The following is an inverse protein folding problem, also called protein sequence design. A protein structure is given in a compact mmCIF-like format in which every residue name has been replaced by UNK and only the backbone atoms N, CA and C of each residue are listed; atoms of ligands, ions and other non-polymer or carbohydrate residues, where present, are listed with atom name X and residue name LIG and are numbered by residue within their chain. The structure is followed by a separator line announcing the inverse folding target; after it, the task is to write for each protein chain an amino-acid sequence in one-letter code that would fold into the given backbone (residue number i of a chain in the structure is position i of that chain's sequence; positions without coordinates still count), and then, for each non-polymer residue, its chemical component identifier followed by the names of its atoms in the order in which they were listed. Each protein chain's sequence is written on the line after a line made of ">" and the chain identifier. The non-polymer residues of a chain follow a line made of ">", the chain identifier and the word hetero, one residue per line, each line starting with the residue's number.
data_IF_649909048230
#
_entry.id   IF_649909048230
#
_cell.length_a   1.000
_cell.length_b   1.000
_cell.length_c   1.000
_cell.angle_alpha   90.00
_cell.angle_beta   90.00
_cell.angle_gamma   90.00
#
_symmetry.space_group_name_H-M   'P 1'
#
loop_
_entity.id
_entity.type
_entity.pdbx_description
1 polymer ?
#
# COMPACT_ATOMS: atom_id res chain seq x y z
N UNK A 1 10.02 49.50 -24.79
CA UNK A 1 10.76 49.37 -26.53
C UNK A 1 11.04 48.39 -26.71
N UNK A 2 10.21 47.00 -27.22
CA UNK A 2 10.93 46.27 -28.31
C UNK A 2 10.32 45.20 -28.87
N UNK A 3 9.37 45.91 -29.90
CA UNK A 3 8.89 44.83 -31.02
C UNK A 3 9.52 44.19 -32.03
N UNK A 4 8.78 42.80 -31.34
CA UNK A 4 9.02 41.69 -32.82
C UNK A 4 8.08 41.23 -33.59
N UNK A 5 8.23 41.52 -35.10
CA UNK A 5 7.66 41.54 -36.28
C UNK A 5 6.90 39.88 -36.61
N UNK A 6 6.20 40.07 -37.08
CA UNK A 6 5.65 38.72 -37.45
C UNK A 6 6.02 38.49 -38.96
N UNK A 7 6.53 37.32 -39.45
CA UNK A 7 6.78 36.67 -40.67
C UNK A 7 5.78 35.76 -41.12
N UNK A 8 4.87 36.36 -42.43
CA UNK A 8 3.98 35.08 -42.50
C UNK A 8 4.46 34.47 -43.63
N UNK A 9 4.39 33.24 -43.78
CA UNK A 9 5.00 31.95 -44.77
C UNK A 9 4.38 31.11 -45.34
N UNK A 10 3.62 31.50 -46.25
CA UNK A 10 2.81 30.98 -47.46
C UNK A 10 3.17 29.52 -47.37
N UNK A 11 2.16 28.66 -46.82
CA UNK A 11 1.84 27.61 -47.71
C UNK A 11 0.49 27.02 -48.34
N UNK A 12 0.71 26.52 -49.22
CA UNK A 12 -0.24 26.70 -49.98
C UNK A 12 -1.64 24.95 -50.21
N UNK A 13 -2.65 25.34 -49.88
CA UNK A 13 -3.28 24.07 -50.08
C UNK A 13 -3.64 23.18 -51.09
N UNK A 14 -2.85 22.05 -50.52
CA UNK A 14 -3.05 20.40 -50.83
C UNK A 14 -4.73 20.10 -51.35
N UNK A 15 -4.80 19.98 -52.68
CA UNK A 15 -6.68 19.03 -52.83
C UNK A 15 -7.07 17.79 -52.61
N UNK A 16 -7.36 17.52 -51.55
CA UNK A 16 -8.25 16.08 -51.55
C UNK A 16 -9.06 16.40 -51.16
N UNK A 17 -10.10 16.42 -52.16
CA UNK A 17 -11.91 16.27 -51.31
C UNK A 17 -11.92 14.55 -51.49
N UNK A 18 -12.45 13.79 -50.76
CA UNK A 18 -13.28 12.58 -50.32
C UNK A 18 -14.92 13.20 -49.76
N UNK A 19 -16.24 12.95 -50.21
CA UNK A 19 -17.31 13.12 -49.94
C UNK A 19 -17.40 11.91 -49.30
N UNK A 20 -17.27 12.03 -47.85
CA UNK A 20 -18.19 11.05 -46.84
C UNK A 20 -19.91 11.12 -47.24
N UNK A 21 -20.24 10.04 -47.59
CA UNK A 21 -22.15 9.74 -47.66
C UNK A 21 -22.14 10.01 -46.20
N UNK A 22 -23.31 10.43 -46.26
CA UNK A 22 -24.50 10.81 -44.53
C UNK A 22 -25.24 9.29 -45.36
N UNK A 23 -25.16 7.97 -44.65
CA UNK A 23 -25.93 7.14 -44.60
C UNK A 23 -26.40 6.95 -43.06
N UNK A 24 -27.55 8.00 -43.78
CA UNK A 24 -29.06 7.17 -42.06
C UNK A 24 -29.24 5.60 -42.69
N UNK A 25 -28.54 4.88 -41.70
CA UNK A 25 -29.20 3.74 -41.32
C UNK A 25 -29.58 3.21 -39.84
N UNK A 26 -30.15 3.46 -39.12
CA UNK A 26 -30.94 3.03 -37.48
C UNK A 26 -30.72 1.34 -38.15
N UNK A 27 -30.66 1.21 -36.39
CA UNK A 27 -30.89 -0.17 -36.00
C UNK A 27 -30.01 -0.97 -36.48
N UNK A 28 -28.51 -1.37 -35.81
CA UNK A 28 -28.65 -2.63 -35.06
C UNK A 28 -26.77 -2.43 -34.60
N UNK A 29 -27.13 -1.19 -33.85
CA UNK A 29 -25.32 -1.91 -32.42
C UNK A 29 -25.78 -3.35 -32.16
N UNK A 30 -26.02 -4.42 -32.57
CA UNK A 30 -26.24 -5.88 -32.12
C UNK A 30 -24.70 -5.15 -30.31
N UNK A 31 -25.12 -4.72 -29.38
CA UNK A 31 -24.53 -4.76 -28.05
C UNK A 31 -24.42 -6.49 -28.00
N UNK A 32 -23.66 -6.77 -27.99
CA UNK A 32 -23.18 -8.55 -28.11
C UNK A 32 -23.05 -8.38 -26.18
N UNK A 33 -23.89 -8.09 -25.72
CA UNK A 33 -23.90 -8.71 -24.18
C UNK A 33 -23.26 -9.93 -23.84
N UNK A 34 -22.29 -10.32 -23.65
CA UNK A 34 -21.07 -11.11 -23.40
C UNK A 34 -21.88 -11.26 -21.98
N UNK A 35 -22.83 -12.28 -21.46
CA UNK A 35 -23.11 -12.71 -20.29
C UNK A 35 -22.16 -13.24 -19.80
N UNK A 36 -21.67 -12.18 -18.52
CA UNK A 36 -20.61 -12.32 -17.65
C UNK A 36 -20.87 -13.77 -16.87
N UNK A 37 -20.43 -14.92 -16.96
CA UNK A 37 -20.37 -15.50 -15.89
C UNK A 37 -20.43 -15.25 -14.47
N UNK A 38 -21.36 -15.12 -13.72
CA UNK A 38 -21.67 -14.36 -12.29
C UNK A 38 -21.38 -15.64 -11.40
N UNK A 39 -20.88 -15.60 -9.83
CA UNK A 39 -20.56 -16.44 -9.08
C UNK A 39 -20.79 -15.72 -7.55
N UNK A 40 -21.98 -15.86 -7.11
CA UNK A 40 -22.08 -15.66 -5.17
C UNK A 40 -20.25 -15.72 -4.82
N UNK A 41 -20.39 -15.41 -3.68
CA UNK A 41 -18.79 -15.04 -3.08
C UNK A 41 -19.43 -14.86 -1.72
N UNK A 42 -18.75 -15.03 -0.83
CA UNK A 42 -18.61 -14.26 0.51
C UNK A 42 -17.23 -14.45 1.05
N UNK A 43 -17.30 -12.75 2.00
CA UNK A 43 -16.11 -12.31 3.02
C UNK A 43 -16.86 -11.62 4.00
N UNK A 44 -15.77 -12.07 4.91
CA UNK A 44 -16.58 -11.89 6.27
C UNK A 44 -18.23 -11.97 6.36
N UNK A 45 -18.64 -11.24 6.71
CA UNK A 45 -20.64 -11.65 7.09
C UNK A 45 -21.15 -11.19 5.66
N UNK A 46 -20.12 -10.66 4.60
CA UNK A 46 -20.86 -10.01 3.35
C UNK A 46 -20.84 -11.10 2.29
N UNK A 47 -22.31 -11.11 1.72
CA UNK A 47 -22.24 -11.68 0.24
C UNK A 47 -22.25 -10.47 -1.27
N UNK A 48 -21.46 -11.12 -2.08
CA UNK A 48 -21.79 -10.28 -3.33
C UNK A 48 -21.60 -11.59 -4.17
N UNK A 49 -22.09 -10.77 -5.74
CA UNK A 49 -22.08 -11.24 -6.84
C UNK A 49 -20.87 -10.64 -7.54
N UNK A 50 -19.93 -11.46 -8.11
CA UNK A 50 -18.76 -10.83 -9.27
C UNK A 50 -18.65 -11.76 -10.50
N UNK A 51 -18.22 -11.60 -11.13
CA UNK A 51 -17.16 -12.73 -12.30
C UNK A 51 -16.94 -13.51 -11.52
N UNK A 52 -17.11 -14.92 -12.23
CA UNK A 52 -16.95 -16.50 -12.04
C UNK A 52 -15.64 -16.15 -12.33
N UNK A 53 -14.50 -16.15 -11.09
CA UNK A 53 -13.18 -16.45 -11.05
C UNK A 53 -12.65 -17.87 -11.39
N UNK A 54 -13.19 -18.83 -11.32
CA UNK A 54 -12.75 -20.32 -11.66
C UNK A 54 -13.31 -20.32 -13.22
N UNK A 55 -14.45 -19.90 -13.72
CA UNK A 55 -14.46 -19.88 -15.00
C UNK A 55 -13.58 -18.92 -15.95
N UNK A 56 -13.11 -18.07 -15.23
CA UNK A 56 -12.62 -17.07 -16.66
C UNK A 56 -10.70 -17.23 -15.58
N UNK A 57 -10.45 -18.13 -15.05
CA UNK A 57 -9.44 -18.73 -14.67
C UNK A 57 -8.09 -18.91 -15.78
N UNK A 58 -7.02 -19.27 -16.08
CA UNK A 58 -6.14 -20.01 -17.17
C UNK A 58 -6.02 -21.36 -16.34
N UNK A 59 -5.48 -22.67 -16.96
CA UNK A 59 -5.33 -23.43 -16.81
C UNK A 59 -4.91 -23.88 -15.22
N UNK A 60 -3.93 -22.64 -14.65
CA UNK A 60 -3.30 -22.61 -13.85
C UNK A 60 -4.14 -22.09 -12.42
N UNK A 61 -5.28 -21.96 -12.53
CA UNK A 61 -6.54 -21.69 -11.74
C UNK A 61 -6.53 -20.27 -11.32
N UNK A 62 -5.29 -19.14 -11.91
CA UNK A 62 -5.19 -17.88 -11.32
C UNK A 62 -6.60 -16.97 -12.62
N UNK A 63 -7.22 -16.07 -12.01
CA UNK A 63 -7.71 -14.98 -12.75
C UNK A 63 -6.53 -14.15 -13.68
N UNK A 64 -7.53 -13.95 -14.93
CA UNK A 64 -6.31 -13.64 -16.15
C UNK A 64 -7.30 -12.00 -15.89
N UNK A 65 -6.08 -11.09 -17.27
CA UNK A 65 -6.94 -9.90 -17.42
C UNK A 65 -8.21 -10.08 -18.45
N UNK A 66 -8.63 -11.23 -18.85
CA UNK A 66 -9.82 -11.70 -19.19
C UNK A 66 -10.92 -11.61 -18.21
N UNK A 67 -10.80 -10.98 -16.65
CA UNK A 67 -12.15 -11.13 -16.23
C UNK A 67 -12.84 -10.07 -15.78
N UNK A 68 -14.29 -9.84 -16.67
CA UNK A 68 -15.17 -8.85 -17.24
C UNK A 68 -15.18 -7.75 -16.17
N UNK A 69 -14.97 -8.12 -14.72
CA UNK A 69 -15.48 -8.03 -13.51
C UNK A 69 -14.65 -7.77 -12.49
N UNK A 70 -13.73 -7.39 -11.80
CA UNK A 70 -12.38 -7.22 -11.45
C UNK A 70 -13.03 -8.14 -10.11
N UNK A 71 -12.25 -9.49 -9.64
CA UNK A 71 -12.74 -9.68 -8.15
C UNK A 71 -11.26 -10.55 -8.02
N UNK A 72 -10.59 -10.66 -6.78
CA UNK A 72 -9.79 -11.67 -6.42
C UNK A 72 -9.40 -11.80 -5.24
N UNK A 73 -10.14 -13.14 -4.45
CA UNK A 73 -10.01 -13.86 -3.76
C UNK A 73 -8.73 -13.70 -2.62
N UNK A 74 -7.84 -13.64 -3.13
CA UNK A 74 -6.42 -13.64 -2.61
C UNK A 74 -6.46 -12.25 -2.00
N UNK A 75 -7.19 -11.20 -2.15
CA UNK A 75 -7.07 -10.17 -1.26
C UNK A 75 -7.97 -9.98 -0.36
N UNK A 76 -8.34 -10.69 0.51
CA UNK A 76 -9.13 -11.27 1.31
C UNK A 76 -8.81 -11.05 2.75
N UNK A 77 -7.50 -11.34 2.55
CA UNK A 77 -6.89 -10.48 4.07
C UNK A 77 -6.82 -9.42 4.11
N UNK A 78 -6.37 -8.63 3.31
CA UNK A 78 -6.15 -7.64 2.84
C UNK A 78 -7.82 -6.93 3.16
N UNK A 79 -8.84 -7.39 2.64
CA UNK A 79 -10.11 -6.57 2.69
C UNK A 79 -10.49 -6.95 4.16
N UNK A 80 -10.32 -7.86 4.91
CA UNK A 80 -10.58 -7.72 6.43
C UNK A 80 -9.78 -7.10 7.17
N UNK A 81 -8.93 -7.06 7.22
CA UNK A 81 -8.12 -6.34 7.86
C UNK A 81 -8.14 -4.84 7.70
N UNK A 82 -8.63 -4.43 6.37
CA UNK A 82 -9.48 -3.06 6.15
C UNK A 82 -10.39 -2.38 6.94
N UNK A 83 -11.28 -3.36 7.36
CA UNK A 83 -12.76 -3.38 7.95
C UNK A 83 -11.99 -3.31 9.29
N UNK A 84 -11.27 -4.23 9.52
CA UNK A 84 -10.98 -3.72 10.97
C UNK A 84 -10.14 -2.74 11.53
N UNK A 85 -9.26 -2.27 10.56
CA UNK A 85 -7.99 -1.02 10.36
C UNK A 85 -9.19 0.43 10.46
N UNK A 86 -10.30 0.10 9.70
CA UNK A 86 -11.21 1.31 9.06
C UNK A 86 -12.26 1.71 10.56
N UNK A 87 -12.79 0.21 11.08
CA UNK A 87 -13.59 0.35 12.58
C UNK A 87 -12.51 0.47 13.57
N UNK A 88 -11.71 0.88 13.67
CA UNK A 88 -10.42 1.02 14.55
C UNK A 88 -10.32 2.73 14.53
N UNK A 89 -9.85 2.85 13.44
CA UNK A 89 -9.88 4.31 13.16
C UNK A 89 -11.09 5.59 13.36
N UNK A 90 -12.60 4.58 13.00
CA UNK A 90 -13.75 5.33 13.41
C UNK A 90 -13.96 5.49 14.78
N UNK A 91 -13.32 4.80 15.84
CA UNK A 91 -13.25 4.95 17.00
C UNK A 91 -12.47 6.56 17.42
N UNK A 92 -11.89 6.82 16.21
CA UNK A 92 -10.81 8.63 17.10
C UNK A 92 -10.92 9.17 16.01
N UNK A 93 -11.56 8.87 15.09
CA UNK A 93 -12.38 9.64 13.58
C UNK A 93 -13.35 9.89 13.24
N UNK A 94 -13.56 11.27 13.10
CA UNK A 94 -14.90 11.08 12.62
C UNK A 94 -15.21 10.72 11.20
N UNK A 95 -15.18 9.93 10.61
CA UNK A 95 -15.09 9.18 9.59
C UNK A 95 -16.64 8.86 8.95
N UNK A 96 -17.31 9.85 8.34
CA UNK A 96 -18.65 9.56 7.55
C UNK A 96 -18.42 9.31 6.05
N UNK A 97 -17.32 10.37 5.10
CA UNK A 97 -17.75 9.44 3.83
C UNK A 97 -16.09 9.22 3.05
N UNK A 98 -16.51 8.27 2.68
CA UNK A 98 -15.51 7.35 2.39
C UNK A 98 -15.64 7.14 0.36
N UNK A 99 -14.26 7.35 0.47
CA UNK A 99 -14.49 7.12 -1.46
C UNK A 99 -13.70 6.01 -1.64
N UNK A 100 -13.94 5.08 -2.63
CA UNK A 100 -13.22 3.77 -3.27
C UNK A 100 -13.05 4.10 -4.61
N UNK A 101 -11.99 4.51 -5.38
CA UNK A 101 -12.17 5.60 -6.79
C UNK A 101 -12.00 4.29 -7.91
N UNK A 102 -12.14 2.93 -7.33
CA UNK A 102 -11.40 1.64 -7.98
C UNK A 102 -12.00 0.41 -7.54
N UNK A 103 -13.36 0.68 -7.62
CA UNK A 103 -14.48 -0.24 -7.19
C UNK A 103 -14.94 -1.71 -7.57
N UNK A 104 -14.44 -2.03 -8.42
CA UNK A 104 -14.50 -3.28 -9.12
C UNK A 104 -15.85 -3.99 -8.79
N UNK A 105 -16.00 -4.92 -8.33
CA UNK A 105 -17.66 -5.52 -7.78
C UNK A 105 -17.59 -4.74 -6.83
N UNK A 106 -17.45 -3.74 -6.13
CA UNK A 106 -18.03 -3.28 -5.01
C UNK A 106 -17.68 -3.60 -4.06
N UNK A 107 -16.85 -4.60 -3.87
CA UNK A 107 -17.07 -5.43 -2.69
C UNK A 107 -16.77 -4.77 -1.35
N UNK A 108 -15.22 -4.00 -1.34
CA UNK A 108 -14.84 -3.42 -0.24
C UNK A 108 -15.68 -2.46 0.20
N UNK A 109 -16.17 -1.10 -0.56
CA UNK A 109 -17.53 -0.07 0.01
C UNK A 109 -18.26 -1.38 0.58
N UNK A 110 -18.80 -2.36 -0.35
CA UNK A 110 -20.15 -3.31 0.45
C UNK A 110 -19.82 -3.49 1.98
N UNK A 111 -18.55 -4.27 2.45
CA UNK A 111 -18.12 -4.47 3.25
C UNK A 111 -17.55 -3.59 4.58
N UNK A 112 -17.34 -2.46 3.87
CA UNK A 112 -17.19 -1.51 5.01
C UNK A 112 -18.70 -0.66 5.50
N UNK A 113 -19.75 -0.80 4.77
CA UNK A 113 -21.05 -0.76 5.00
C UNK A 113 -22.07 -1.37 5.47
N UNK A 114 -21.51 -2.78 5.72
CA UNK A 114 -22.30 -4.15 6.19
C UNK A 114 -21.17 -3.94 7.90
N UNK A 115 -20.32 -3.99 7.78
CA UNK A 115 -19.44 -4.53 8.70
C UNK A 115 -18.29 -3.78 9.64
N UNK A 116 -18.66 -1.84 9.15
CA UNK A 116 -18.34 -0.98 10.12
C UNK A 116 -19.41 -0.54 10.34
N UNK A 117 -19.06 0.59 11.67
CA UNK A 117 -20.86 1.49 12.07
C UNK A 117 -21.20 2.16 11.31
N UNK A 118 -22.49 2.47 11.63
CA UNK A 118 -23.56 2.28 10.40
C UNK A 118 -23.58 3.69 9.85
N UNK A 119 -23.05 4.77 10.39
CA UNK A 119 -22.87 6.20 10.03
C UNK A 119 -22.22 6.89 8.59
N UNK A 120 -21.63 5.62 8.07
CA UNK A 120 -20.63 5.15 7.20
C UNK A 120 -21.57 5.79 5.77
N UNK A 121 -21.27 6.61 4.87
CA UNK A 121 -21.55 6.54 3.44
C UNK A 121 -20.34 6.54 2.50
N UNK A 122 -20.48 5.14 1.28
CA UNK A 122 -19.67 5.45 0.92
C UNK A 122 -19.87 5.71 -0.95
N UNK A 123 -18.80 6.31 -1.85
CA UNK A 123 -18.80 6.25 -3.46
C UNK A 123 -17.59 5.63 -3.65
N UNK A 124 -18.20 5.32 -4.49
CA UNK A 124 -18.04 3.89 -5.39
C UNK A 124 -17.28 4.03 -7.19
N UNK A 125 -16.39 4.04 -7.48
CA UNK A 125 -15.76 4.55 -8.70
C UNK A 125 -15.16 3.34 -9.75
N UNK A 126 -15.82 3.47 -10.55
CA UNK A 126 -14.79 2.58 -11.70
C UNK A 126 -15.12 2.96 -12.90
N UNK A 127 -14.30 2.79 -14.06
CA UNK A 127 -14.14 3.12 -15.57
C UNK A 127 -14.84 2.03 -16.17
N UNK A 128 -14.71 1.12 -15.43
CA UNK A 128 -15.68 -0.37 -15.97
C UNK A 128 -17.68 -0.07 -16.47
N UNK A 129 -17.87 -0.25 -17.25
CA UNK A 129 -19.75 -0.16 -16.65
C UNK A 129 -20.35 -1.21 -16.38
N UNK A 130 -19.45 -2.32 -17.05
CA UNK A 130 -19.75 -3.70 -16.22
C UNK A 130 -19.49 -4.09 -14.66
N UNK A 131 -18.97 -3.42 -14.49
CA UNK A 131 -18.29 -3.24 -13.12
C UNK A 131 -18.94 -2.64 -12.48
N UNK A 132 -19.35 -1.33 -12.72
CA UNK A 132 -20.32 -0.04 -12.18
C UNK A 132 -21.92 -1.31 -11.71
N UNK A 133 -22.60 -1.79 -12.48
CA UNK A 133 -23.57 -2.33 -12.61
C UNK A 133 -23.58 -3.31 -11.61
N UNK A 134 -22.91 -4.45 -11.29
CA UNK A 134 -22.29 -5.21 -10.48
C UNK A 134 -22.52 -4.86 -9.34
N UNK A 135 -21.90 -3.36 -9.18
CA UNK A 135 -21.37 -2.90 -7.43
C UNK A 135 -22.76 -2.28 -6.90
N UNK A 136 -23.72 -1.65 -8.04
CA UNK A 136 -24.94 -1.56 -7.74
C UNK A 136 -26.23 -2.22 -7.44
N UNK A 137 -26.08 -3.37 -8.12
CA UNK A 137 -26.53 -4.41 -7.60
C UNK A 137 -26.10 -5.23 -6.03
N UNK A 138 -25.18 -5.08 -6.14
CA UNK A 138 -24.42 -5.27 -4.74
C UNK A 138 -24.63 -4.51 -3.43
N UNK A 139 -24.60 -3.36 -3.61
CA UNK A 139 -24.53 -2.53 -2.99
C UNK A 139 -26.20 -2.36 -2.40
N UNK A 140 -27.20 -2.26 -3.53
CA UNK A 140 -28.88 -2.38 -3.25
C UNK A 140 -29.39 -3.43 -2.45
N UNK A 141 -28.59 -4.56 -2.48
CA UNK A 141 -28.98 -5.79 -2.00
C UNK A 141 -28.91 -5.46 -0.11
N UNK A 142 -27.98 -4.93 0.17
CA UNK A 142 -27.63 -4.95 1.55
C UNK A 142 -27.72 -4.00 2.29
N UNK A 143 -27.77 -2.32 1.53
CA UNK A 143 -27.28 -1.32 2.01
C UNK A 143 -28.52 -0.22 1.44
N UNK A 144 -29.05 0.70 2.64
CA UNK A 144 -30.40 1.94 2.06
C UNK A 144 -29.48 2.39 1.05
N UNK A 145 -29.92 3.24 0.13
CA UNK A 145 -29.88 3.75 -0.99
C UNK A 145 -29.22 5.25 -0.52
N UNK A 146 -29.35 5.49 0.62
CA UNK A 146 -28.94 7.08 1.13
C UNK A 146 -27.10 6.79 1.98
N UNK A 147 -26.76 5.83 1.60
CA UNK A 147 -25.30 5.19 2.05
C UNK A 147 -24.25 4.79 1.05
N UNK A 148 -25.01 4.62 -0.11
CA UNK A 148 -24.21 3.96 -1.34
C UNK A 148 -23.86 4.59 -2.69
N UNK A 149 -23.13 5.44 -2.93
CA UNK A 149 -23.19 6.01 -4.45
C UNK A 149 -22.27 5.60 -5.68
N UNK A 150 -22.87 4.91 -6.75
CA UNK A 150 -21.70 4.90 -7.35
C UNK A 150 -21.66 5.31 -8.71
N UNK A 151 -21.11 5.55 -9.50
CA UNK A 151 -20.31 6.23 -10.49
C UNK A 151 -20.25 6.06 -11.62
N UNK A 152 -19.86 5.88 -12.61
CA UNK A 152 -18.79 5.37 -14.09
C UNK A 152 -17.75 6.56 -14.33
N UNK A 153 -17.03 6.38 -14.85
CA UNK A 153 -15.91 6.82 -14.65
C UNK A 153 -14.52 6.88 -14.88
N UNK A 154 -13.44 7.87 -15.10
CA UNK A 154 -11.89 8.01 -14.82
C UNK A 154 -11.82 8.32 -12.67
N UNK A 155 -11.79 7.51 -12.27
CA UNK A 155 -10.79 7.99 -10.68
C UNK A 155 -10.21 8.97 -10.77
N UNK A 156 -9.09 9.65 -11.15
CA UNK A 156 -8.46 10.52 -11.16
C UNK A 156 -9.35 11.98 -11.44
N UNK A 157 -9.99 11.81 -12.40
CA UNK A 157 -10.92 13.08 -12.47
C UNK A 157 -12.25 13.01 -11.72
N UNK A 158 -12.96 11.77 -10.86
CA UNK A 158 -14.32 11.65 -10.34
C UNK A 158 -13.67 11.92 -8.65
N UNK A 159 -12.78 11.61 -8.26
CA UNK A 159 -11.73 11.88 -6.89
C UNK A 159 -12.09 13.29 -6.73
N UNK A 160 -11.61 14.16 -7.49
CA UNK A 160 -11.25 15.52 -7.39
C UNK A 160 -12.69 16.56 -7.56
N UNK A 161 -13.65 15.97 -9.10
CA UNK A 161 -14.80 16.23 -9.18
C UNK A 161 -16.28 16.21 -8.13
N UNK A 162 -15.93 14.78 -7.24
CA UNK A 162 -17.09 14.57 -6.24
C UNK A 162 -16.61 15.21 -4.87
N UNK A 163 -15.36 15.65 -5.13
CA UNK A 163 -15.14 15.74 -3.24
C UNK A 163 -14.88 17.65 -3.46
N UNK A 164 -15.35 18.41 -4.68
CA UNK A 164 -15.40 19.76 -4.58
C UNK A 164 -16.59 20.65 -3.39
N UNK A 165 -17.79 19.89 -3.36
CA UNK A 165 -18.69 20.51 -2.78
C UNK A 165 -18.34 19.76 -0.98
N UNK A 166 -18.68 18.63 -1.01
CA UNK A 166 -18.00 18.03 0.49
C UNK A 166 -16.49 17.10 -0.24
N UNK A 167 -15.58 17.11 1.04
CA UNK A 167 -14.43 16.48 0.91
C UNK A 167 -15.07 15.00 1.50
N UNK A 168 -14.10 14.16 1.23
CA UNK A 168 -13.80 12.98 2.10
C UNK A 168 -12.73 12.64 2.89
N UNK A 169 -14.01 11.99 4.44
CA UNK A 169 -12.88 11.79 5.21
C UNK A 169 -12.22 10.85 5.32
N UNK A 170 -12.47 9.54 4.01
CA UNK A 170 -11.28 8.00 3.69
C UNK A 170 -11.16 8.61 2.43
N UNK A 171 -9.81 8.22 2.14
CA UNK A 171 -10.11 7.37 0.26
C UNK A 171 -9.28 6.59 0.72
N UNK A 172 -9.84 5.03 -0.26
CA UNK A 172 -9.06 3.95 -0.04
C UNK A 172 -8.99 3.68 -1.40
N UNK A 173 -7.59 3.86 -2.12
CA UNK A 173 -6.68 3.20 -3.24
C UNK A 173 -6.16 2.18 -3.66
N UNK A 174 -6.68 1.25 -4.21
CA UNK A 174 -6.27 0.20 -4.40
C UNK A 174 -6.51 -0.11 -5.74
N UNK A 175 -5.86 0.40 -6.95
CA UNK A 175 -5.43 -0.21 -8.01
C UNK A 175 -4.34 -1.68 -8.54
N UNK A 176 -4.71 -1.90 -9.73
CA UNK A 176 -3.63 -2.74 -10.39
C UNK A 176 -2.24 -1.79 -10.15
N UNK A 177 -1.33 -2.70 -9.53
CA UNK A 177 -0.08 -2.12 -9.84
C UNK A 177 0.32 -1.08 -9.11
N UNK A 178 0.28 0.16 -8.97
CA UNK A 178 0.81 1.49 -8.21
C UNK A 178 -0.44 2.32 -8.29
N UNK A 179 -0.27 2.53 -7.09
CA UNK A 179 -1.46 3.83 -6.43
C UNK A 179 -1.04 5.26 -6.87
N UNK A 180 0.26 5.64 -7.24
CA UNK A 180 1.06 6.50 -7.49
C UNK A 180 0.65 7.72 -8.55
N UNK A 181 -0.16 7.22 -9.32
CA UNK A 181 -0.95 7.97 -10.28
C UNK A 181 -2.29 8.58 -9.89
N UNK A 182 -2.85 8.49 -8.42
CA UNK A 182 -4.23 8.88 -8.06
C UNK A 182 -3.85 9.37 -6.75
N UNK A 183 -2.12 9.85 -6.12
CA UNK A 183 -2.53 9.78 -4.84
C UNK A 183 -2.49 11.46 -4.85
N UNK A 184 -2.32 12.28 -5.52
CA UNK A 184 -2.17 13.71 -5.47
C UNK A 184 -3.97 14.41 -5.58
N UNK A 185 -4.60 13.71 -6.06
CA UNK A 185 -6.46 14.05 -6.47
C UNK A 185 -6.64 13.63 -4.98
N UNK A 186 -6.15 12.60 -4.85
CA UNK A 186 -6.78 11.34 -3.59
C UNK A 186 -6.29 12.84 -2.23
N UNK A 187 -4.94 13.07 -1.95
CA UNK A 187 -4.74 13.81 -1.03
C UNK A 187 -5.50 15.33 -0.86
N UNK A 188 -5.55 16.03 -2.12
CA UNK A 188 -6.57 17.16 -2.36
C UNK A 188 -8.08 16.66 -1.86
N UNK A 189 -8.44 16.10 -2.52
CA UNK A 189 -9.96 15.51 -2.09
C UNK A 189 -9.92 15.41 -0.40
N UNK A 190 -9.00 15.10 0.65
CA UNK A 190 -9.38 14.95 1.79
C UNK A 190 -9.56 16.12 2.36
N UNK A 191 -10.19 15.59 3.68
CA UNK A 191 -10.48 16.87 4.42
C UNK A 191 -9.16 17.32 5.34
N UNK A 192 -9.05 18.77 5.30
CA UNK A 192 -7.89 19.23 6.24
C UNK A 192 -7.69 18.91 7.01
N UNK A 193 -7.85 18.98 7.78
CA UNK A 193 -7.43 18.69 9.53
C UNK A 193 -7.49 17.01 10.40
N UNK A 194 -8.12 16.06 9.37
CA UNK A 194 -8.16 14.78 9.76
C UNK A 194 -8.74 14.33 7.99
N UNK A 195 -7.77 13.84 7.65
CA UNK A 195 -7.83 13.23 6.19
C UNK A 195 -7.69 11.52 6.54
N UNK A 196 -8.32 10.24 6.16
CA UNK A 196 -7.65 8.89 6.09
C UNK A 196 -7.06 8.74 4.48
N UNK A 197 -5.80 8.24 4.56
CA UNK A 197 -5.78 7.69 3.16
C UNK A 197 -4.98 6.43 3.16
N UNK A 198 -5.86 5.24 2.59
CA UNK A 198 -5.89 3.99 2.39
C UNK A 198 -4.64 3.86 0.84
N UNK A 199 -3.53 3.05 0.80
CA UNK A 199 -3.21 3.11 -0.52
C UNK A 199 -2.34 1.35 -0.05
N UNK A 200 -3.01 0.51 -1.76
CA UNK A 200 -2.41 -0.58 -2.09
C UNK A 200 -0.94 -0.27 -3.32
N UNK A 201 -0.34 -1.22 -3.26
CA UNK A 201 0.51 -1.19 -4.03
C UNK A 201 0.98 -2.67 -4.33
N UNK A 202 1.04 -3.51 -5.68
CA UNK A 202 0.90 -4.66 -6.10
C UNK A 202 2.05 -4.53 -7.04
N UNK A 203 2.74 -3.43 -7.83
CA UNK A 203 3.96 -3.76 -8.47
C UNK A 203 5.25 -4.46 -7.45
N UNK A 204 5.37 -4.98 -6.66
CA UNK A 204 6.11 -5.49 -5.88
C UNK A 204 7.87 -5.88 -6.90
N UNK A 205 8.03 -6.30 -7.63
CA UNK A 205 9.34 -6.18 -8.33
C UNK A 205 9.56 -4.90 -8.45
N UNK A 206 8.99 -3.79 -8.99
CA UNK A 206 9.66 -2.52 -8.68
C UNK A 206 10.20 -2.07 -7.35
N UNK A 207 9.11 -2.23 -6.12
CA UNK A 207 9.41 -2.07 -4.92
C UNK A 207 10.49 -2.68 -4.20
N UNK A 208 10.59 -3.80 -4.39
CA UNK A 208 12.02 -4.93 -3.95
C UNK A 208 13.06 -5.02 -4.40
N UNK A 209 13.18 -3.82 -5.76
CA UNK A 209 14.67 -4.31 -6.22
C UNK A 209 14.75 -5.03 -7.53
N UNK A 210 14.12 -5.94 -7.98
CA UNK A 210 13.58 -6.29 -9.39
C UNK A 210 13.99 -5.39 -10.58
N UNK A 211 12.99 -3.87 -10.68
CA UNK A 211 13.15 -3.23 -11.03
C UNK A 211 13.42 -1.95 -11.05
N UNK A 212 14.64 -1.08 -10.62
CA UNK A 212 14.98 0.08 -9.71
C UNK A 212 14.40 1.31 -10.49
N UNK A 213 14.70 1.10 -11.94
CA UNK A 213 14.46 2.82 -12.36
C UNK A 213 12.87 2.81 -12.15
N UNK A 214 12.16 1.75 -12.36
CA UNK A 214 10.53 1.97 -12.42
C UNK A 214 10.55 2.24 -11.32
N UNK A 215 11.24 2.04 -9.87
CA UNK A 215 11.22 2.40 -8.78
C UNK A 215 11.20 3.64 -8.67
N UNK A 216 12.16 4.10 -9.28
CA UNK A 216 12.97 5.85 -9.15
C UNK A 216 11.63 6.26 -10.12
N UNK A 217 11.18 6.05 -10.64
CA UNK A 217 10.16 6.99 -11.44
C UNK A 217 9.02 7.13 -11.47
N UNK A 218 8.11 5.83 -10.01
CA UNK A 218 6.60 5.74 -9.91
C UNK A 218 6.86 6.41 -8.62
N UNK A 219 8.08 5.81 -7.45
CA UNK A 219 8.10 5.72 -6.18
C UNK A 219 9.39 6.81 -5.26
N UNK A 220 10.04 7.71 -6.72
CA UNK A 220 10.86 8.44 -6.43
C UNK A 220 11.81 8.06 -5.21
N UNK A 221 12.19 6.81 -5.18
CA UNK A 221 13.01 6.37 -4.84
C UNK A 221 13.86 5.31 -5.28
N UNK A 222 15.12 4.59 -5.42
CA UNK A 222 15.49 3.41 -5.70
C UNK A 222 15.27 2.77 -4.19
N UNK A 223 15.01 1.37 -4.90
CA UNK A 223 14.68 0.18 -4.54
C UNK A 223 15.94 -0.65 -4.65
N UNK A 224 16.52 -1.96 -3.73
CA UNK A 224 17.72 -2.30 -4.32
C UNK A 224 16.86 -3.66 -3.47
N UNK A 225 17.39 -5.06 -4.05
CA UNK A 225 17.54 -6.70 -3.33
C UNK A 225 17.97 -6.32 -1.92
N UNK A 226 17.57 -6.82 -1.37
CA UNK A 226 17.79 -6.93 0.46
C UNK A 226 16.91 -8.20 1.27
N UNK A 227 17.46 -8.11 2.17
CA UNK A 227 16.66 -8.82 3.31
C UNK A 227 15.42 -8.90 3.63
N UNK A 228 15.34 -7.26 3.82
CA UNK A 228 14.24 -6.32 4.17
C UNK A 228 13.45 -6.04 3.11
N UNK A 229 13.77 -6.46 1.80
CA UNK A 229 12.70 -5.50 0.59
C UNK A 229 11.46 -5.80 0.94
N UNK A 230 10.82 -5.98 1.85
CA UNK A 230 8.76 -6.07 2.01
C UNK A 230 9.26 -4.37 2.68
N UNK A 231 9.91 -4.40 3.77
CA UNK A 231 9.62 -3.15 4.84
C UNK A 231 10.12 -1.92 3.94
N UNK A 232 11.54 -2.07 3.12
CA UNK A 232 11.46 -1.27 1.81
C UNK A 232 10.47 -0.69 1.11
N UNK A 233 9.87 -1.66 0.67
CA UNK A 233 8.69 -1.44 -0.04
C UNK A 233 7.81 -0.65 -0.20
N UNK A 234 7.33 -0.68 1.59
CA UNK A 234 5.92 -0.17 2.60
C UNK A 234 6.99 1.00 2.31
N UNK A 235 8.01 1.63 2.55
CA UNK A 235 8.85 3.14 3.07
C UNK A 235 8.52 3.62 2.06
N UNK A 236 9.21 2.80 0.89
CA UNK A 236 9.26 3.62 -0.25
C UNK A 236 7.63 4.12 -0.87
N UNK A 237 6.92 3.25 -0.57
CA UNK A 237 5.61 3.74 -0.55
C UNK A 237 5.12 5.16 0.22
N UNK A 238 5.43 4.98 1.32
CA UNK A 238 5.13 6.02 2.66
C UNK A 238 5.73 7.15 2.02
N UNK A 239 7.15 7.07 1.63
CA UNK A 239 8.12 7.81 1.03
C UNK A 239 7.46 8.66 0.08
N UNK A 240 7.07 7.99 -1.23
CA UNK A 240 5.97 8.62 -1.83
C UNK A 240 4.85 9.91 -1.86
N UNK A 241 4.17 8.87 -0.73
CA UNK A 241 2.71 9.68 -0.04
C UNK A 241 3.43 11.09 0.62
N UNK A 242 4.58 10.81 1.54
CA UNK A 242 5.40 12.16 1.76
C UNK A 242 5.37 13.23 0.70
N UNK A 243 5.96 12.78 -0.32
CA UNK A 243 6.34 14.01 -1.06
C UNK A 243 4.70 13.97 -1.58
N UNK A 244 4.43 13.63 -2.02
CA UNK A 244 3.18 13.95 -2.82
C UNK A 244 2.37 15.06 -1.75
N UNK A 245 2.13 14.49 -0.38
CA UNK A 245 1.50 15.63 1.00
C UNK A 245 2.48 16.44 1.01
N UNK A 246 3.18 16.54 0.91
CA UNK A 246 3.96 17.63 1.57
C UNK A 246 4.66 18.79 0.07
N UNK A 247 4.02 18.73 -1.04
CA UNK A 247 3.87 19.66 -2.29
C UNK A 247 2.60 20.17 -2.04
N UNK A 248 1.45 19.48 -1.30
CA UNK A 248 0.00 20.03 -1.10
C UNK A 248 0.14 21.09 0.62
N UNK A 249 1.25 20.78 0.94
CA UNK A 249 1.47 21.63 2.28
C UNK A 249 1.00 20.92 3.53
N UNK A 250 0.85 19.35 3.37
CA UNK A 250 0.32 18.71 3.98
C UNK A 250 1.49 17.56 4.78
N UNK A 251 0.94 17.30 5.56
CA UNK A 251 1.56 15.74 6.47
C UNK A 251 1.30 14.29 6.71
N UNK A 252 1.95 13.32 6.63
CA UNK A 252 1.37 12.70 7.06
C UNK A 252 1.45 11.31 8.10
N UNK A 253 1.09 10.61 8.38
CA UNK A 253 1.03 10.07 9.57
C UNK A 253 0.88 8.32 9.68
N UNK A 254 2.00 7.50 9.14
CA UNK A 254 1.46 6.41 9.31
C UNK A 254 0.74 5.41 10.63
N UNK A 255 -0.24 4.95 10.50
CA UNK A 255 -1.06 4.33 11.12
C UNK A 255 -0.37 2.85 11.28
N UNK A 256 -1.18 2.34 10.21
CA UNK A 256 -0.91 0.76 9.85
C UNK A 256 -0.38 0.39 8.60
N UNK A 257 0.24 -0.68 8.80
CA UNK A 257 1.38 -1.27 7.30
C UNK A 257 0.87 -2.38 7.25
N UNK A 258 0.32 -3.18 6.01
CA UNK A 258 0.08 -4.79 5.36
C UNK A 258 1.58 -4.96 4.81
N UNK A 259 2.10 -5.88 4.61
CA UNK A 259 2.89 -6.80 4.18
C UNK A 259 2.73 -7.80 3.39
N UNK A 260 2.66 -9.05 2.13
CA UNK A 260 2.35 -10.07 1.55
C UNK A 260 3.18 -9.98 0.45
N UNK A 261 3.51 -11.51 -0.06
CA UNK A 261 3.93 -12.03 -1.18
C UNK A 261 3.64 -10.84 -2.45
N UNK A 262 1.90 -10.80 -2.23
CA UNK A 262 1.51 -10.13 -4.02
C UNK A 262 0.90 -8.64 -3.34
N UNK A 263 1.55 -8.05 -2.61
CA UNK A 263 1.46 -6.69 -2.34
C UNK A 263 1.13 -5.92 -0.68
N UNK A 264 1.59 -4.80 -1.05
CA UNK A 264 1.46 -3.47 0.20
C UNK A 264 0.86 -3.05 0.38
N UNK A 265 0.28 -2.84 1.67
CA UNK A 265 -1.03 -1.57 2.17
C UNK A 265 -0.59 -0.74 2.88
N UNK A 266 -0.88 -0.40 3.24
CA UNK A 266 -0.62 1.63 3.60
C UNK A 266 -1.97 1.98 4.39
N UNK A 267 -2.11 2.65 5.25
CA UNK A 267 -3.14 3.47 6.09
C UNK A 267 -2.61 4.71 6.87
N UNK A 268 -2.95 5.71 6.71
CA UNK A 268 -2.45 7.02 6.84
C UNK A 268 -3.04 8.19 7.40
N UNK A 269 -3.12 8.79 8.28
CA UNK A 269 -3.58 10.03 8.51
C UNK A 269 -2.96 10.94 7.60
N UNK A 270 -3.71 12.31 6.83
CA UNK A 270 -3.01 13.43 6.21
C UNK A 270 -3.74 14.64 6.60
N UNK A 271 -3.08 15.35 6.99
CA UNK A 271 -3.64 16.87 7.82
C UNK A 271 -2.59 18.00 7.22
N UNK A 272 -3.51 18.95 6.81
CA UNK A 272 -2.71 20.15 6.01
C UNK A 272 -2.03 20.84 7.31
N UNK A 273 -0.68 20.90 7.34
CA UNK A 273 -0.02 21.11 8.18
C UNK A 273 1.85 21.51 7.81
N UNK A 274 1.75 22.71 7.22
CA UNK A 274 3.40 22.92 6.44
C UNK A 274 4.29 22.74 7.32
N UNK A 275 4.11 23.20 8.48
CA UNK A 275 5.10 22.88 9.78
C UNK A 275 5.61 22.02 10.25
N UNK A 276 4.41 20.73 10.57
CA UNK A 276 4.52 19.12 10.25
C UNK A 276 5.23 18.70 9.71
N UNK A 277 4.88 18.71 7.89
CA UNK A 277 5.50 18.29 7.05
C UNK A 277 6.59 18.99 6.77
N UNK A 278 7.60 19.90 6.97
CA UNK A 278 8.68 20.19 7.33
C UNK A 278 9.24 19.64 8.69
N UNK A 279 8.79 19.33 9.40
CA UNK A 279 9.36 18.42 10.38
C UNK A 279 9.69 17.00 10.33
N UNK A 280 8.95 16.28 9.24
CA UNK A 280 8.84 15.12 8.72
C UNK A 280 9.77 15.07 7.62
N UNK A 281 10.53 16.15 7.29
CA UNK A 281 11.49 16.11 6.25
C UNK A 281 12.77 15.01 6.80
N UNK A 282 13.12 15.25 8.33
CA UNK A 282 13.76 14.09 8.93
C UNK A 282 13.48 12.60 8.80
N UNK A 283 12.27 12.39 8.61
CA UNK A 283 11.98 10.77 7.96
C UNK A 283 11.65 10.35 6.90
N UNK A 284 12.61 11.31 5.98
CA UNK A 284 13.00 10.85 4.38
C UNK A 284 14.45 10.83 5.30
N UNK A 285 14.67 9.36 4.33
CA UNK A 285 16.24 8.67 4.28
C UNK A 285 16.32 8.08 3.24
N UNK A 286 17.68 7.95 3.47
CA UNK A 286 18.51 6.93 2.42
C UNK A 286 19.04 5.58 3.72
N UNK A 287 18.78 4.13 2.92
CA UNK A 287 19.48 3.10 3.53
C UNK A 287 20.84 2.75 2.72
N UNK A 288 21.69 2.34 3.64
CA UNK A 288 23.04 1.74 3.11
C UNK A 288 23.25 0.56 3.00
N UNK A 289 23.39 -0.37 2.46
CA UNK A 289 23.58 -1.88 2.78
C UNK A 289 24.36 -2.74 1.97
N UNK A 290 25.53 -3.42 2.85
CA UNK A 290 26.65 -3.99 2.18
C UNK A 290 25.74 -5.38 1.79
N UNK A 291 25.46 -6.54 1.03
CA UNK A 291 24.77 -7.62 0.76
C UNK A 291 25.23 -9.03 1.20
N UNK A 292 27.26 -8.44 1.56
CA UNK A 292 28.04 -9.69 1.84
C UNK A 292 28.38 -9.46 3.08
N UNK A 293 28.27 -8.42 4.11
CA UNK A 293 28.27 -8.64 5.35
C UNK A 293 27.36 -8.34 6.21
N UNK A 294 25.85 -7.94 5.25
CA UNK A 294 24.73 -7.30 5.72
C UNK A 294 24.63 -6.18 6.95
N UNK A 295 26.09 -5.73 6.72
CA UNK A 295 26.30 -4.24 7.16
C UNK A 295 24.80 -3.65 6.53
N UNK A 296 24.25 -2.46 7.55
CA UNK A 296 23.82 -1.27 7.19
C UNK A 296 23.44 -0.20 8.15
N UNK A 297 23.35 0.60 7.44
CA UNK A 297 23.07 1.92 8.07
C UNK A 297 22.17 3.33 7.40
N UNK A 298 21.42 3.79 8.42
CA UNK A 298 20.13 4.70 7.82
C UNK A 298 20.57 6.05 8.49
N UNK A 299 20.04 6.93 7.18
CA UNK A 299 20.93 8.31 7.64
C UNK A 299 19.43 9.27 6.63
N UNK A 300 18.99 10.21 7.54
CA UNK A 300 18.22 11.21 7.35
C UNK A 300 18.52 12.09 5.89
N UNK A 301 18.18 12.23 5.06
CA UNK A 301 18.60 12.82 3.84
C UNK A 301 18.76 14.53 4.39
N UNK A 302 18.00 14.93 5.57
CA UNK A 302 18.55 16.77 6.34
C UNK A 302 20.09 16.21 6.73
N UNK A 303 20.72 15.25 6.63
CA UNK A 303 21.68 14.62 7.56
C UNK A 303 23.21 14.60 6.62
N UNK A 304 22.58 14.65 4.92
CA UNK A 304 23.55 13.63 4.12
C UNK A 304 24.77 14.47 3.55
N UNK A 305 25.07 15.34 3.74
CA UNK A 305 26.37 16.24 3.80
C UNK A 305 27.46 15.48 5.36
N UNK A 306 26.88 14.81 6.02
CA UNK A 306 27.41 14.43 7.25
C UNK A 306 27.55 12.76 7.29
N UNK A 307 27.29 12.26 5.99
CA UNK A 307 27.78 10.75 5.73
C UNK A 307 29.39 10.62 6.21
N UNK A 308 29.27 9.80 6.88
CA UNK A 308 30.54 8.97 7.93
C UNK A 308 30.73 7.72 6.43
N UNK A 309 32.26 7.75 6.63
CA UNK A 309 32.57 6.35 5.87
C UNK A 309 31.66 4.71 6.75
N UNK A 310 31.30 4.15 5.40
CA UNK A 310 30.33 3.10 5.59
C UNK A 310 31.52 1.70 6.04
N UNK A 311 30.59 1.49 7.57
CA UNK A 311 31.20 0.90 8.58
C UNK A 311 30.69 -0.75 8.20
N UNK A 312 31.96 -2.02 7.47
CA UNK A 312 31.37 -3.54 7.34
C UNK A 312 31.33 -4.01 8.38
N UNK A 313 30.86 -5.55 8.39
CA UNK A 313 30.74 -6.06 9.83
C UNK A 313 31.61 -7.27 9.67
N UNK A 314 32.27 -7.13 8.54
CA UNK A 314 33.30 -8.41 8.21
C UNK A 314 34.71 -7.25 7.90
N UNK A 315 36.18 -7.51 8.25
CA UNK A 315 36.89 -6.64 8.43
C UNK A 315 37.56 -6.70 6.99
N UNK A 316 37.13 -7.65 6.13
CA UNK A 316 37.75 -8.23 4.39
C UNK A 316 36.98 -8.19 3.67
N UNK A 317 35.31 -7.19 4.43
CA UNK A 317 34.66 -6.50 3.06
C UNK A 317 34.69 -5.43 2.45
N UNK A 318 35.31 -5.15 1.07
CA UNK A 318 35.26 -4.30 0.84
C UNK A 318 34.00 -3.83 -0.56
N UNK A 319 33.42 -4.66 -0.15
CA UNK A 319 32.00 -4.61 -0.98
C UNK A 319 30.83 -3.36 -1.30
N UNK A 320 31.00 -2.69 -2.47
CA UNK A 320 30.43 -1.36 -2.38
C UNK A 320 28.87 -1.28 -1.72
N UNK A 321 28.36 -0.72 -1.03
CA UNK A 321 27.28 -0.76 0.20
C UNK A 321 25.83 -0.57 -1.58
N UNK A 322 24.96 -1.14 -1.31
CA UNK A 322 24.15 -0.57 -2.44
C UNK A 322 23.29 0.29 -1.29
N UNK A 323 22.37 1.92 -2.33
CA UNK A 323 21.92 2.66 -1.38
C UNK A 323 20.23 2.88 -1.80
N UNK A 324 19.07 2.01 -1.33
CA UNK A 324 17.58 2.42 -1.01
C UNK A 324 17.75 3.55 -0.77
N UNK A 325 16.13 4.37 -1.48
CA UNK A 325 15.50 5.83 -0.99
C UNK A 325 15.67 6.79 -2.28
N UNK A 326 15.48 7.83 -1.83
CA UNK A 326 14.97 8.38 -0.52
C UNK A 326 13.71 7.41 0.17
N UNK A 327 13.56 6.90 1.40
CA UNK A 327 12.35 6.64 1.49
C UNK A 327 12.35 6.96 2.85
N UNK A 328 11.12 6.48 3.55
CA UNK A 328 10.18 6.77 4.96
C UNK A 328 11.20 5.73 5.59
N UNK A 329 11.85 6.74 7.24
CA UNK A 329 12.52 6.41 7.99
C UNK A 329 12.18 6.52 9.05
N UNK A 330 10.92 6.71 9.10
CA UNK A 330 9.79 6.98 10.88
C UNK A 330 9.52 5.60 10.91
N UNK A 331 8.23 6.22 12.35
CA UNK A 331 7.60 5.03 12.46
C UNK A 331 6.60 4.07 11.36
N UNK A 332 6.01 3.16 11.12
CA UNK A 332 5.21 2.28 10.65
C UNK A 332 3.85 2.34 11.43
N UNK A 333 3.47 2.59 12.54
CA UNK A 333 2.71 2.10 13.23
C UNK A 333 2.12 3.07 14.14
N UNK A 334 0.84 3.55 14.44
CA UNK A 334 0.15 4.26 15.67
C UNK A 334 -0.33 3.00 16.62
N UNK A 335 0.41 3.01 18.01
CA UNK A 335 -0.38 2.26 18.66
C UNK A 335 -1.37 2.48 19.01
N UNK A 336 -1.95 3.24 19.45
CA UNK A 336 -3.32 3.18 19.27
C UNK A 336 -4.46 3.15 18.65
N UNK A 337 -4.59 2.75 17.62
CA UNK A 337 -5.03 2.10 16.19
C UNK A 337 -4.95 1.21 16.57
N UNK A 338 -3.45 0.32 16.94
CA UNK A 338 -3.30 -0.83 17.14
C UNK A 338 -4.15 -1.63 17.78
N UNK A 339 -3.87 -0.64 19.47
CA UNK A 339 -4.70 -1.59 20.62
C UNK A 339 -6.20 -1.75 20.42
N UNK A 340 -6.87 -0.38 19.64
CA UNK A 340 -8.29 -0.58 19.55
C UNK A 340 -8.52 -1.32 18.36
N UNK A 341 -8.06 -2.01 17.18
CA UNK A 341 -7.65 -2.89 16.28
C UNK A 341 -8.10 -4.45 17.36
N UNK A 342 -6.37 -4.13 17.73
CA UNK A 342 -6.82 -5.71 18.93
C UNK A 342 -7.74 -6.07 19.98
N UNK A 343 -8.67 -4.88 20.15
CA UNK A 343 -10.05 -5.00 20.90
C UNK A 343 -11.24 -5.37 20.12
N UNK A 344 -10.74 -5.32 19.02
CA UNK A 344 -12.33 -5.04 18.05
C UNK A 344 -11.80 -6.19 17.48
N UNK A 345 -10.91 -7.02 16.91
CA UNK A 345 -10.49 -8.52 16.29
C UNK A 345 -11.32 -9.57 17.05
N UNK A 346 -12.26 -9.52 18.06
CA UNK A 346 -13.22 -10.60 18.26
C UNK A 346 -14.23 -10.58 17.96
N UNK A 347 -14.92 -9.44 17.41
CA UNK A 347 -15.88 -9.71 16.75
C UNK A 347 -16.18 -9.71 15.94
N UNK A 348 -15.09 -9.76 14.86
CA UNK A 348 -14.70 -10.22 13.38
C UNK A 348 -14.17 -11.91 13.39
N UNK A 349 -13.23 -12.31 14.46
CA UNK A 349 -12.75 -13.08 14.10
C UNK A 349 -13.07 -14.67 13.42
N UNK A 350 -14.24 -14.85 13.70
CA UNK A 350 -14.79 -15.90 13.18
C UNK A 350 -15.21 -16.10 11.82
N UNK A 351 -15.12 -15.09 11.13
CA UNK A 351 -15.14 -14.42 9.78
C UNK A 351 -14.36 -14.15 8.91
N UNK A 352 -13.09 -13.72 9.61
CA UNK A 352 -11.97 -13.20 8.96
C UNK A 352 -11.34 -14.25 9.01
N UNK A 353 -10.06 -13.55 8.03
CA UNK A 353 -9.22 -15.13 7.80
C UNK A 353 -8.31 -15.18 8.85
N UNK A 354 -8.06 -16.70 8.88
CA UNK A 354 -6.87 -17.05 10.02
C UNK A 354 -6.16 -16.52 10.26
N UNK A 355 -5.20 -15.51 9.53
CA UNK A 355 -3.96 -15.26 9.56
C UNK A 355 -4.07 -13.53 10.45
N UNK A 356 -5.14 -12.92 10.60
CA UNK A 356 -5.39 -11.43 11.30
C UNK A 356 -4.98 -11.60 12.24
N UNK A 357 -5.50 -12.77 13.24
CA UNK A 357 -4.84 -12.04 14.73
C UNK A 357 -3.67 -12.61 14.61
N UNK A 358 -2.87 -13.07 13.96
CA UNK A 358 -1.42 -13.13 14.57
C UNK A 358 -0.60 -12.59 13.92
N UNK A 359 -1.44 -11.56 12.85
CA UNK A 359 -0.78 -10.24 12.03
C UNK A 359 -0.92 -9.08 12.84
N UNK A 360 -2.26 -8.99 13.75
CA UNK A 360 -2.12 -8.10 14.27
C UNK A 360 -1.80 -8.01 15.82
N UNK A 361 -1.64 -9.32 16.03
CA UNK A 361 -0.66 -9.29 17.34
C UNK A 361 0.91 -8.93 17.10
N UNK A 362 1.58 -9.73 15.75
CA UNK A 362 2.87 -9.19 15.60
C UNK A 362 3.35 -7.31 15.55
N UNK A 363 2.34 -7.04 14.86
CA UNK A 363 1.85 -5.59 14.30
C UNK A 363 1.96 -4.88 15.91
N UNK A 364 1.55 -4.98 17.11
CA UNK A 364 1.29 -4.64 18.28
C UNK A 364 2.91 -4.61 18.38
N UNK A 365 3.26 -5.82 18.88
CA UNK A 365 4.80 -6.60 19.26
C UNK A 365 5.78 -6.00 18.59
N UNK A 366 5.63 -5.80 17.29
CA UNK A 366 6.45 -4.68 16.49
C UNK A 366 6.56 -3.33 16.73
N UNK A 367 4.91 -2.66 17.14
CA UNK A 367 5.05 -1.20 16.89
C UNK A 367 5.92 -0.98 18.54
N UNK A 368 6.09 -1.80 19.53
CA UNK A 368 7.35 -1.51 20.67
C UNK A 368 9.02 -0.59 20.11
N UNK A 369 9.55 -1.09 18.93
CA UNK A 369 10.39 -0.96 18.31
C UNK A 369 10.37 -0.27 17.44
N UNK A 370 11.19 0.94 17.89
CA UNK A 370 11.07 1.96 16.55
C UNK A 370 12.47 2.32 15.87
N UNK A 371 13.31 1.18 16.07
CA UNK A 371 14.45 0.89 14.45
C UNK A 371 13.92 0.49 13.59
N UNK A 372 14.16 1.16 12.47
CA UNK A 372 13.71 0.44 11.02
C UNK A 372 14.40 -0.42 10.69
N UNK A 373 13.86 -1.27 9.78
CA UNK A 373 14.26 -2.68 9.34
C UNK A 373 14.29 -3.71 10.22
N UNK A 374 13.24 -4.88 9.65
CA UNK A 374 13.51 -5.95 10.20
C UNK A 374 15.43 -6.93 9.51
N UNK A 375 15.51 -7.80 11.03
CA UNK A 375 16.60 -8.75 10.52
C UNK A 375 16.28 -10.04 10.83
N UNK A 376 16.25 -10.40 8.90
CA UNK A 376 16.64 -11.59 8.86
C UNK A 376 17.37 -13.22 8.91
N UNK A 377 17.20 -13.57 9.93
CA UNK A 377 17.86 -14.53 10.70
C UNK A 377 18.88 -15.73 9.39
N UNK A 378 17.61 -16.07 8.88
CA UNK A 378 18.49 -16.77 7.86
C UNK A 378 19.31 -15.67 6.69
N UNK A 379 18.86 -15.13 6.20
CA UNK A 379 20.38 -14.00 5.57
C UNK A 379 21.64 -14.08 6.50
N UNK A 380 21.22 -13.67 7.66
CA UNK A 380 22.05 -13.56 8.39
C UNK A 380 22.91 -14.99 8.86
N UNK A 381 22.53 -16.16 8.38
CA UNK A 381 22.89 -17.91 8.89
C UNK A 381 23.89 -17.96 7.24
N UNK A 382 22.82 -17.74 6.39
CA UNK A 382 23.86 -17.97 5.07
C UNK A 382 25.01 -17.07 4.56
N UNK A 383 24.90 -15.66 5.13
CA UNK A 383 25.64 -14.71 5.34
C UNK A 383 27.26 -15.24 5.50
N UNK A 384 26.92 -15.49 6.69
CA UNK A 384 27.95 -16.30 7.97
C UNK A 384 28.58 -17.62 7.81
N UNK A 385 28.00 -18.50 7.07
CA UNK A 385 27.86 -20.18 6.78
C UNK A 385 27.63 -20.95 8.60
N UNK A 386 26.76 -20.60 8.72
CA UNK A 386 26.08 -20.85 10.30
C UNK A 386 24.82 -21.43 9.71
N UNK A 387 24.46 -22.24 11.05
CA UNK A 387 22.70 -22.94 10.90
C UNK A 387 22.25 -22.19 11.73
N UNK A 388 20.81 -22.40 10.91
CA UNK A 388 19.43 -21.36 11.71
C UNK A 388 19.49 -22.10 13.11
N UNK A 389 19.56 -21.19 14.11
CA UNK A 389 19.42 -21.75 15.36
C UNK A 389 17.77 -22.01 15.60
N UNK A 390 17.34 -22.09 16.50
CA UNK A 390 15.71 -22.24 16.99
C UNK A 390 14.90 -20.28 17.02
N UNK A 391 14.35 -19.75 16.65
CA UNK A 391 14.10 -18.39 17.19
C UNK A 391 14.26 -18.28 18.23
N UNK A 392 13.68 -18.70 19.44
CA UNK A 392 12.81 -18.55 20.24
C UNK A 392 14.49 -18.46 21.35
N UNK A 393 15.60 -19.00 20.79
CA UNK A 393 16.93 -19.38 21.90
C UNK A 393 17.13 -17.95 21.39
N UNK A 394 17.48 -16.81 20.26
CA UNK A 394 17.52 -15.90 19.77
C UNK A 394 16.84 -15.15 20.33
N UNK A 395 15.88 -15.12 19.98
CA UNK A 395 14.58 -13.98 20.99
C UNK A 395 15.19 -13.98 22.47
N UNK A 396 15.56 -14.77 23.45
CA UNK A 396 15.24 -15.67 24.94
C UNK A 396 16.99 -14.36 25.22
N UNK A 397 17.79 -15.02 24.42
CA UNK A 397 19.30 -14.66 24.64
C UNK A 397 19.29 -13.18 24.48
N UNK A 398 18.72 -12.57 23.37
CA UNK A 398 18.36 -11.08 22.77
C UNK A 398 17.69 -10.12 24.55
N UNK A 399 16.58 -10.90 24.63
CA UNK A 399 16.24 -10.32 26.12
C UNK A 399 16.94 -10.35 27.18
N UNK A 400 17.57 -11.27 27.22
CA UNK A 400 18.24 -11.59 28.59
C UNK A 400 19.63 -10.37 28.81
N UNK A 401 19.80 -9.83 27.05
CA UNK A 401 20.69 -9.26 27.14
C UNK A 401 20.13 -7.49 27.03
N UNK A 402 19.45 -7.50 27.75
CA UNK A 402 18.08 -6.33 27.76
C UNK A 402 17.42 -5.28 26.32
N UNK A 403 17.79 -6.51 25.24
CA UNK A 403 17.40 -5.55 23.89
C UNK A 403 15.53 -5.97 23.84
N UNK A 404 14.92 -5.36 23.29
CA UNK A 404 13.81 -5.45 22.45
C UNK A 404 13.49 -5.90 21.37
N UNK A 405 13.40 -7.07 21.42
CA UNK A 405 12.86 -8.02 20.54
C UNK A 405 11.38 -8.65 19.83
N UNK A 406 11.07 -8.86 18.71
CA UNK A 406 10.08 -9.38 18.46
C UNK A 406 9.66 -10.08 17.06
N UNK A 407 9.01 -10.61 17.24
CA UNK A 407 8.76 -11.38 15.37
C UNK A 407 7.94 -10.22 14.73
N UNK A 408 8.48 -10.57 13.33
CA UNK A 408 7.70 -9.79 12.61
C UNK A 408 6.51 -9.75 11.75
N UNK A 409 5.69 -9.53 10.98
CA UNK A 409 4.18 -10.21 10.36
C UNK A 409 5.20 -9.98 8.54
N UNK A 410 6.07 -9.02 8.46
CA UNK A 410 7.13 -8.92 7.13
C UNK A 410 7.82 -10.33 6.80
N UNK A 411 7.98 -10.85 7.48
CA UNK A 411 8.90 -12.26 7.07
C UNK A 411 8.89 -13.58 8.23
N UNK A 412 8.64 -14.70 7.96
CA UNK A 412 8.49 -15.45 8.42
C UNK A 412 9.99 -15.77 9.15
N UNK A 413 10.99 -15.31 9.09
CA UNK A 413 12.33 -16.11 9.53
C UNK A 413 13.21 -14.65 9.96
N UNK A 414 12.42 -13.22 10.02
CA UNK A 414 12.51 -12.58 10.57
C UNK A 414 12.60 -11.89 11.96
N UNK A 415 13.47 -11.02 12.51
CA UNK A 415 13.00 -10.78 13.77
C UNK A 415 13.16 -8.89 13.18
N UNK A 416 12.38 -8.02 14.74
CA UNK A 416 12.82 -6.92 14.62
C UNK A 416 12.90 -6.74 16.32
N UNK A 417 14.65 -6.12 16.34
CA UNK A 417 15.26 -5.06 17.95
C UNK A 417 16.10 -4.47 17.52
N UNK A 418 16.39 -3.52 18.38
CA UNK A 418 17.22 -2.43 18.64
C UNK A 418 18.30 -2.80 18.95
N UNK A 419 19.04 -4.30 18.91
CA UNK A 419 20.01 -4.93 18.91
C UNK A 419 20.83 -4.55 17.68
N UNK A 420 22.13 -4.34 17.37
CA UNK A 420 22.89 -4.35 15.99
C UNK A 420 23.31 -5.56 15.78
N UNK A 421 23.38 -5.40 13.92
CA UNK A 421 23.18 -6.61 13.40
C UNK A 421 24.43 -7.57 13.79
N UNK A 422 25.67 -6.99 14.63
CA UNK A 422 26.59 -7.72 15.03
C UNK A 422 26.29 -8.74 15.99
N UNK A 423 25.59 -7.99 16.62
CA UNK A 423 24.95 -8.51 18.04
C UNK A 423 24.52 -9.75 17.87
N UNK A 424 23.56 -9.70 17.05
CA UNK A 424 22.42 -10.52 16.27
C UNK A 424 23.57 -11.70 16.15
N UNK A 425 24.44 -11.60 14.93
CA UNK A 425 25.48 -12.23 14.65
C UNK A 425 25.87 -13.12 15.81
N UNK A 426 26.21 -12.14 16.68
CA UNK A 426 26.92 -13.09 18.35
C UNK A 426 26.13 -13.86 18.55
N UNK A 427 25.01 -14.02 19.41
CA UNK A 427 24.16 -14.41 20.42
C UNK A 427 23.98 -15.59 18.89
N UNK A 428 24.01 -15.82 17.69
CA UNK A 428 23.56 -17.07 16.91
C UNK A 428 25.04 -17.68 17.15
N UNK A 429 26.35 -17.05 17.14
CA UNK A 429 27.32 -17.86 17.00
C UNK A 429 27.41 -18.81 18.55
N UNK A 430 27.31 -18.32 19.24
CA UNK A 430 27.18 -18.50 21.00
C UNK A 430 26.26 -19.31 20.89
N UNK A 431 25.00 -19.62 20.68
CA UNK A 431 24.14 -20.74 20.44
C UNK A 431 24.22 -21.71 19.96
N UNK A 432 25.10 -21.61 18.77
CA UNK A 432 25.52 -22.58 18.36
C UNK A 432 26.62 -23.53 18.94
N UNK A 433 27.74 -22.75 19.65
CA UNK A 433 28.93 -23.31 20.16
C UNK A 433 28.19 -24.33 21.78
N UNK A 434 27.16 -23.94 21.79
CA UNK A 434 26.59 -24.51 23.30
C UNK A 434 26.36 -25.69 22.59
N UNK A 435 25.65 -26.62 21.53
CA UNK A 435 25.23 -27.39 20.71
C UNK A 435 26.15 -28.45 20.46
#
# INVERSE_FOLDING_TARGET
>A
MARASFHQGNVQPSKYSHSYPLIKNSIALLVLIHVVVLKEYSEGITKFLSADVEHYANEYGQPTTALPIFYNPRMRLNRDLSVLFLSACMSKFEIERLCEPLGGSGVRSLRYLNECPSSLECHVFDINPQAIEIAKKNLATHIENSRAFVKIGDAKVLILQESREKRYDCLDIDPFGSPTPFMNGAIQSLKPKQGLLALTATDMPALCGVYPDVAIRKYSGRSIRSPFAHEQAVRLLIGKAYHTAGMNDAAIRPLVVLSTDHYIRVWMEVKSSRTQANKQAKSIGIVRFCPRCLARDIHSVKNISMLTEFQHLKNECDQNPSIAGPLWIGELFDKEILHKAKELLPKYETHFHKRARKIVDMMMDESEIKKPLYNDIHSICDAYTLSPPKFSDVMKRLEERGYVVSRTHFKSTAIRTDASEKMIRKTIEEILEER
#
